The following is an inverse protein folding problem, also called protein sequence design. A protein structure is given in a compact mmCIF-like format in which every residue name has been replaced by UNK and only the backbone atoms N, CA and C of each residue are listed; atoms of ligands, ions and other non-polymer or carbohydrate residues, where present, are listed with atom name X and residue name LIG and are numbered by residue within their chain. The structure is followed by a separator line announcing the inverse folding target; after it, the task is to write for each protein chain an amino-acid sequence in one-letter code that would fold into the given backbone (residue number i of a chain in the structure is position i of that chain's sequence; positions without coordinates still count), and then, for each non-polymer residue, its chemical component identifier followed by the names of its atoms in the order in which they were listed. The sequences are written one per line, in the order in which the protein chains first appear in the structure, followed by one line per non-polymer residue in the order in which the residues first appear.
data_IF_331466201817
#
_entry.id   IF_331466201817
#
_cell.length_a   1.000
_cell.length_b   1.000
_cell.length_c   1.000
_cell.angle_alpha   90.00
_cell.angle_beta   90.00
_cell.angle_gamma   90.00
#
_symmetry.space_group_name_H-M   'P 1'
#
loop_
_entity.id
_entity.type
_entity.pdbx_description
1 polymer ?
#
# COMPACT_ATOMS: atom_id res chain seq x y z
N UNK A 1 0.65 -1.91 -13.10
CA UNK A 1 0.79 -3.11 -12.82
C UNK A 1 1.79 -3.78 -12.22
N UNK A 2 2.78 -3.88 -10.83
CA UNK A 2 3.59 -5.07 -10.40
C UNK A 2 3.22 -5.67 -9.15
N UNK A 3 4.75 -6.47 -8.75
CA UNK A 3 4.85 -7.55 -7.45
C UNK A 3 6.53 -6.64 -7.36
N UNK A 4 6.00 -6.59 -5.61
CA UNK A 4 7.51 -6.05 -4.48
C UNK A 4 7.09 -7.38 -3.29
N UNK A 5 8.34 -7.86 -2.90
CA UNK A 5 8.22 -8.65 -1.89
C UNK A 5 8.45 -7.57 -0.88
N UNK A 6 7.26 -8.03 0.34
CA UNK A 6 7.14 -7.41 1.38
C UNK A 6 6.21 -8.35 2.42
N UNK A 7 6.50 -8.39 3.53
CA UNK A 7 5.63 -8.73 4.95
C UNK A 7 4.60 -8.20 5.33
N UNK A 8 4.53 -6.75 5.00
CA UNK A 8 3.13 -6.25 4.94
C UNK A 8 2.76 -5.21 4.12
N UNK A 9 1.34 -4.77 3.62
CA UNK A 9 0.97 -3.61 3.09
C UNK A 9 2.10 -2.45 3.28
N UNK A 10 2.20 -1.96 4.79
CA UNK A 10 3.04 -0.80 5.17
C UNK A 10 4.26 -1.29 4.88
N UNK A 11 4.63 -2.85 4.93
CA UNK A 11 6.43 -2.96 4.33
C UNK A 11 6.94 -2.64 3.07
N UNK A 12 5.33 -3.22 1.87
CA UNK A 12 5.06 -2.30 0.45
C UNK A 12 5.82 -0.89 0.46
N UNK A 13 4.84 -0.52 0.63
CA UNK A 13 4.81 0.99 0.53
C UNK A 13 6.09 1.80 1.37
N UNK A 14 6.72 1.47 2.69
CA UNK A 14 8.05 1.50 2.96
C UNK A 14 9.53 1.04 1.64
N UNK A 15 9.23 0.13 1.33
CA UNK A 15 10.17 -0.23 0.32
C UNK A 15 10.30 0.73 -0.77
N UNK A 16 8.69 0.85 -1.16
CA UNK A 16 9.05 1.46 -2.50
C UNK A 16 9.47 3.18 -2.28
N UNK A 17 9.80 3.45 -1.04
CA UNK A 17 9.94 4.95 -0.31
C UNK A 17 11.32 4.91 -0.17
N UNK A 18 12.09 3.93 0.32
CA UNK A 18 13.80 3.75 0.54
C UNK A 18 14.18 2.85 -0.83
N UNK A 19 13.79 1.74 -1.65
CA UNK A 19 14.27 1.24 -2.42
C UNK A 19 15.00 2.35 -3.84
N UNK A 20 13.99 3.44 -4.50
CA UNK A 20 14.56 4.59 -5.15
C UNK A 20 16.12 4.83 -4.20
N UNK A 21 16.09 5.62 -3.05
CA UNK A 21 17.04 6.53 -2.33
C UNK A 21 18.14 5.41 -2.28
N UNK A 22 18.29 3.98 -2.18
CA UNK A 22 19.31 3.24 -2.21
C UNK A 22 20.36 3.36 -3.66
N UNK A 23 19.58 3.58 -4.79
CA UNK A 23 20.05 3.81 -6.17
C UNK A 23 20.95 4.96 -6.22
N UNK A 24 21.14 5.75 -5.16
CA UNK A 24 22.44 7.39 -5.35
C UNK A 24 21.22 8.36 -4.83
N UNK A 25 21.71 9.52 -4.60
CA UNK A 25 21.73 10.64 -4.10
C UNK A 25 21.32 11.60 -5.42
N UNK A 26 19.85 10.95 -5.90
CA UNK A 26 19.27 11.68 -7.30
C UNK A 26 18.08 12.03 -7.23
N UNK A 27 17.18 11.47 -6.13
CA UNK A 27 16.10 11.97 -5.75
C UNK A 27 15.75 12.10 -3.72
N UNK A 28 14.92 13.16 -3.69
CA UNK A 28 14.60 13.57 -2.72
C UNK A 28 12.88 12.80 -1.95
N UNK A 29 13.62 12.13 -0.83
CA UNK A 29 12.44 11.50 0.30
C UNK A 29 10.80 12.60 0.13
N UNK A 30 11.03 14.15 -0.04
CA UNK A 30 10.06 14.68 -0.26
C UNK A 30 9.68 14.38 -1.44
N UNK A 31 9.95 14.35 -2.47
CA UNK A 31 9.51 14.30 -3.77
C UNK A 31 8.81 12.60 -4.11
N UNK A 32 9.44 11.42 -3.11
CA UNK A 32 8.95 10.42 -3.51
C UNK A 32 7.56 9.79 -2.59
N UNK A 33 7.71 10.61 -1.44
CA UNK A 33 6.22 10.07 -0.65
C UNK A 33 4.92 10.78 -1.22
N UNK A 34 4.96 12.10 -1.84
CA UNK A 34 3.84 12.30 -2.83
C UNK A 34 3.11 11.69 -3.76
N UNK A 35 4.68 11.32 -4.06
CA UNK A 35 4.49 10.65 -6.02
C UNK A 35 3.96 9.47 -5.76
N UNK A 36 4.31 8.57 -4.23
CA UNK A 36 3.73 7.34 -4.17
C UNK A 36 2.52 7.06 -3.81
N UNK A 37 2.02 8.25 -3.10
CA UNK A 37 0.55 8.30 -2.13
C UNK A 37 -0.56 8.65 -3.53
N UNK A 38 0.36 9.79 -4.52
CA UNK A 38 -0.84 9.96 -5.33
C UNK A 38 -0.77 9.06 -6.67
N UNK A 39 0.26 7.91 -6.89
CA UNK A 39 0.59 6.73 -8.07
C UNK A 39 0.00 5.76 -7.67
N UNK A 40 0.02 5.16 -6.29
CA UNK A 40 -0.48 3.91 -6.00
C UNK A 40 -1.95 3.90 -5.78
N UNK A 41 -2.45 3.01 -6.00
CA UNK A 41 -4.18 2.79 -5.80
C UNK A 41 -4.35 2.03 -4.60
N UNK A 42 -3.51 0.42 -5.23
CA UNK A 42 -4.16 -0.05 -4.17
C UNK A 42 -2.70 -1.40 -3.72
N UNK A 43 -2.74 -1.95 -3.14
CA UNK A 43 -1.93 -3.19 -2.40
C UNK A 43 -2.47 -4.44 -2.22
N UNK A 44 -1.93 -5.31 -2.91
CA UNK A 44 -3.00 -6.45 -1.90
C UNK A 44 -1.53 -7.41 -1.87
N UNK A 45 -1.93 -7.57 -0.60
CA UNK A 45 -0.69 -8.27 0.05
C UNK A 45 -1.07 -10.09 -0.15
N UNK A 46 -0.52 -10.80 -0.77
CA UNK A 46 -0.46 -12.30 -0.87
C UNK A 46 0.30 -13.34 -0.02
N UNK A 47 -0.30 -13.81 0.81
CA UNK A 47 0.77 -15.16 2.18
C UNK A 47 0.42 -16.13 1.65
N UNK A 48 1.49 -17.38 2.21
CA UNK A 48 0.93 -18.68 2.67
C UNK A 48 0.45 -18.54 4.55
N UNK A 49 -0.11 -19.43 4.34
CA UNK A 49 -0.98 -19.30 5.67
C UNK A 49 -0.10 -21.02 6.69
N UNK A 50 -0.62 -20.83 7.76
CA UNK A 50 0.14 -22.09 8.28
C UNK A 50 -0.60 -23.45 7.78
N UNK A 51 -1.10 -23.66 7.56
CA UNK A 51 -1.87 -24.97 6.20
C UNK A 51 -1.67 -24.88 4.97
N UNK A 52 -0.28 -24.36 4.67
CA UNK A 52 0.47 -23.73 3.15
C UNK A 52 -0.82 -23.63 2.11
N UNK A 53 -1.54 -23.19 2.68
CA UNK A 53 -2.43 -22.22 1.66
C UNK A 53 -2.26 -21.13 1.14
N UNK A 54 -2.56 -20.62 -0.25
CA UNK A 54 -1.86 -19.20 -0.53
C UNK A 54 -3.13 -18.54 -0.84
N UNK A 55 -3.42 -16.93 0.16
CA UNK A 55 -4.59 -16.16 0.32
C UNK A 55 -4.07 -15.13 0.04
N UNK A 56 -4.87 -14.08 -0.22
CA UNK A 56 -5.24 -12.19 -0.29
C UNK A 56 -5.04 -12.47 1.63
N UNK A 57 -4.31 -12.14 2.02
CA UNK A 57 -3.91 -11.63 3.47
C UNK A 57 -4.54 -10.32 3.74
N UNK A 58 -4.15 -9.50 2.58
CA UNK A 58 -4.92 -7.86 2.89
C UNK A 58 -5.08 -7.09 1.80
N UNK A 59 -6.44 -6.44 1.56
CA UNK A 59 -6.58 -5.47 0.34
C UNK A 59 -6.38 -4.03 0.99
N UNK A 60 -5.20 -3.09 0.62
CA UNK A 60 -5.58 -1.76 1.47
C UNK A 60 -5.75 -0.73 0.30
N UNK A 61 -6.08 0.43 0.49
CA UNK A 61 -6.18 1.08 -0.59
C UNK A 61 -4.68 2.05 0.03
N UNK A 62 -5.03 2.95 -0.72
CA UNK A 62 -3.78 4.15 -0.93
C UNK A 62 -4.36 5.52 -0.91
N UNK A 63 -4.72 6.10 0.16
CA UNK A 63 -5.76 7.45 0.31
C UNK A 63 -5.50 8.47 -0.47
N UNK A 64 -3.93 8.93 -0.63
CA UNK A 64 -3.37 9.42 -1.71
C UNK A 64 -2.88 10.61 -0.73
N UNK A 65 -3.62 10.64 0.40
CA UNK A 65 -2.57 11.67 1.56
C UNK A 65 -1.09 10.67 2.24
N UNK A 66 -0.59 12.15 2.57
CA UNK A 66 1.02 11.55 3.24
C UNK A 66 1.18 12.64 4.52
N UNK A 67 2.08 12.61 5.67
CA UNK A 67 2.18 14.02 6.40
C UNK A 67 3.66 13.25 6.86
N UNK A 68 4.87 13.91 6.02
CA UNK A 68 6.04 14.00 6.11
C UNK A 68 6.49 12.84 5.58
N UNK A 69 6.60 11.75 5.91
CA UNK A 69 7.44 10.06 5.28
C UNK A 69 6.30 9.25 5.40
N UNK A 70 5.17 9.66 5.82
CA UNK A 70 4.14 8.62 6.21
C UNK A 70 2.99 9.07 5.23
N UNK A 71 2.55 7.71 4.36
CA UNK A 71 1.86 7.54 3.22
C UNK A 71 0.59 6.61 4.55
N UNK A 72 -0.93 7.74 4.09
CA UNK A 72 -1.63 7.11 4.80
C UNK A 72 -2.65 5.68 3.94
N UNK A 73 -2.62 4.91 4.59
CA UNK A 73 -2.84 3.47 4.13
C UNK A 73 -4.26 2.74 4.98
N UNK A 74 -5.31 2.19 4.25
CA UNK A 74 -6.62 1.72 4.88
C UNK A 74 -6.88 0.22 4.13
N UNK A 75 -6.85 -0.54 4.88
CA UNK A 75 -7.04 -1.48 4.89
C UNK A 75 -9.02 -1.96 4.71
N UNK A 76 -9.20 -2.43 3.50
CA UNK A 76 -10.29 -2.51 2.97
C UNK A 76 -10.70 -4.08 3.41
N UNK A 77 -10.00 -5.21 3.17
CA UNK A 77 -10.12 -6.37 3.50
C UNK A 77 -8.91 -6.88 4.30
N UNK A 78 -9.31 -7.68 5.36
CA UNK A 78 -8.16 -8.79 5.70
C UNK A 78 -8.35 -10.38 6.15
N UNK A 79 -7.29 -11.13 6.32
CA UNK A 79 -7.64 -12.45 6.56
C UNK A 79 -7.26 -12.31 8.40
N UNK A 80 -8.05 -12.85 9.08
CA UNK A 80 -7.56 -12.77 10.61
C UNK A 80 -6.86 -14.23 11.23
N UNK A 81 -6.75 -15.01 9.86
CA UNK A 81 -6.93 -16.32 10.66
C UNK A 81 -7.99 -17.41 10.40
N UNK A 82 -8.97 -17.54 10.06
CA UNK A 82 -10.49 -17.68 9.84
C UNK A 82 -11.24 -17.13 8.48
N UNK A 83 -11.67 -16.36 8.41
CA UNK A 83 -12.65 -15.71 7.93
C UNK A 83 -11.17 -14.07 6.89
N UNK A 84 -11.84 -13.32 6.00
CA UNK A 84 -11.92 -12.17 5.60
C UNK A 84 -12.46 -11.15 6.14
N UNK A 85 -12.52 -10.23 6.74
CA UNK A 85 -13.09 -9.29 7.98
C UNK A 85 -13.04 -7.68 6.91
N UNK A 86 -14.25 -7.11 6.97
CA UNK A 86 -14.02 -6.08 6.64
C UNK A 86 -13.14 -4.71 7.61
N UNK A 87 -11.61 -3.93 6.77
CA UNK A 87 -11.23 -3.32 7.42
C UNK A 87 -12.13 -1.99 7.68
N UNK A 88 -11.16 -0.31 7.60
CA UNK A 88 -12.37 0.61 7.88
C UNK A 88 -11.83 1.47 6.59
N UNK A 89 -11.49 1.05 5.50
CA UNK A 89 -11.15 1.58 4.52
C UNK A 89 -12.12 1.11 2.90
N UNK A 90 -12.17 1.55 2.17
CA UNK A 90 -13.31 1.53 1.21
C UNK A 90 -12.87 2.20 0.32
N UNK A 91 -13.72 1.34 -0.79
CA UNK A 91 -12.98 2.03 -2.44
C UNK A 91 -13.77 3.42 -2.75
N UNK A 92 -14.47 3.93 -2.15
CA UNK A 92 -14.55 5.98 -2.50
C UNK A 92 -13.77 6.84 -2.22
N UNK A 93 -12.46 6.53 -1.39
CA UNK A 93 -11.47 6.57 -1.19
C UNK A 93 -10.54 6.93 -2.10
N UNK A 94 -10.32 5.48 -3.42
CA UNK A 94 -9.61 5.52 -4.58
C UNK A 94 -10.33 6.79 -5.55
N UNK A 95 -11.66 6.52 -5.87
CA UNK A 95 -12.58 7.43 -6.50
C UNK A 95 -12.30 8.77 -6.29
N UNK A 96 -12.20 9.22 -4.86
CA UNK A 96 -11.80 10.53 -4.54
C UNK A 96 -10.75 11.01 -4.59
N UNK A 97 -9.72 10.37 -4.40
CA UNK A 97 -8.31 10.21 -4.99
C UNK A 97 -7.83 10.34 -6.37
N UNK A 98 -8.48 9.98 -7.10
CA UNK A 98 -8.82 10.02 -9.02
C UNK A 98 -9.12 11.04 -9.36
N UNK A 99 -10.16 11.44 -8.51
CA UNK A 99 -11.07 13.06 -8.98
C UNK A 99 -10.05 14.18 -8.68
N UNK A 100 -9.18 14.11 -7.25
CA UNK A 100 -8.04 15.13 -6.83
C UNK A 100 -7.11 15.49 -7.66
N UNK A 101 -6.17 14.30 -8.67
CA UNK A 101 -5.41 13.98 -9.48
C UNK A 101 -5.69 14.12 -11.02
N UNK A 102 -6.66 14.25 -11.31
CA UNK A 102 -7.02 14.29 -12.74
C UNK A 102 -7.62 15.75 -12.90
#
# INVERSE_FOLDING_TARGET
MATLHANSVRGAINKLQLLPLLAGENISQKFITPTIASSVDLVIQCSLDSNGVRRVSEVAAISGRCEDSIIEIDSIFKWNGERIIKGLGNLETLISKRNYIN
#
